data_IF_511609402817
#
_entry.id   IF_511609402817
#
_cell.length_a   1.000
_cell.length_b   1.000
_cell.length_c   1.000
_cell.angle_alpha   90.00
_cell.angle_beta   90.00
_cell.angle_gamma   90.00
#
_symmetry.space_group_name_H-M   'P 1'
#
loop_
_entity.id
_entity.type
_entity.pdbx_description
1 polymer ?
#
# COMPACT_ATOMS: atom_id res chain seq x y z
N UNK A 1 -6.39 17.86 1.23
CA UNK A 1 -5.48 19.01 1.92
C UNK A 1 -4.26 19.63 0.88
N UNK A 2 -3.86 20.50 0.61
CA UNK A 2 -2.83 20.83 -0.27
C UNK A 2 -1.58 21.44 0.33
N UNK A 3 0.12 20.93 0.12
CA UNK A 3 0.56 21.10 1.44
C UNK A 3 1.89 21.48 0.58
N UNK A 4 3.18 22.62 0.92
CA UNK A 4 3.91 23.35 -0.05
C UNK A 4 5.20 22.93 1.08
N UNK A 5 6.51 22.86 0.72
CA UNK A 5 7.98 22.83 1.25
C UNK A 5 8.80 23.55 0.65
N UNK A 6 8.98 24.88 1.36
CA UNK A 6 9.59 25.95 0.88
C UNK A 6 11.05 25.73 0.82
N UNK A 7 12.00 26.07 -0.57
CA UNK A 7 13.25 25.41 -0.49
C UNK A 7 14.48 25.60 0.68
N UNK A 8 15.26 24.53 1.32
CA UNK A 8 15.90 24.88 1.94
C UNK A 8 15.32 24.64 3.45
N UNK A 9 13.69 24.01 3.49
CA UNK A 9 13.14 24.01 4.87
C UNK A 9 12.98 21.95 5.01
N UNK A 10 12.50 21.73 5.70
CA UNK A 10 12.59 20.51 5.94
C UNK A 10 10.98 20.41 6.19
N UNK A 11 10.18 21.62 6.60
CA UNK A 11 8.51 20.98 7.33
C UNK A 11 8.05 21.57 6.05
N UNK A 12 7.01 20.76 5.67
CA UNK A 12 5.39 21.18 4.85
C UNK A 12 4.18 21.69 5.91
N UNK A 13 4.15 22.81 4.78
CA UNK A 13 3.02 23.78 5.14
C UNK A 13 2.02 23.98 4.78
N UNK A 14 1.12 23.68 4.88
CA UNK A 14 -0.60 23.81 4.57
C UNK A 14 -1.10 25.22 3.77
N UNK A 15 -1.41 24.87 2.80
CA UNK A 15 -2.10 26.18 1.79
C UNK A 15 -3.60 25.99 2.00
N UNK A 16 -3.87 27.37 2.24
CA UNK A 16 -5.66 28.02 2.59
C UNK A 16 -6.20 27.53 1.42
N UNK A 17 -7.02 27.03 0.96
CA UNK A 17 -7.98 26.44 -0.31
C UNK A 17 -7.93 28.25 -0.95
N UNK A 18 -8.16 29.37 -1.17
CA UNK A 18 -8.27 30.49 -1.35
C UNK A 18 -7.36 31.42 -1.57
N UNK A 19 -6.06 30.68 -1.14
CA UNK A 19 -4.79 31.87 -1.13
C UNK A 19 -3.76 32.08 -2.36
N UNK A 20 -3.67 32.68 -3.15
CA UNK A 20 -2.51 32.61 -3.98
C UNK A 20 -1.02 32.81 -3.46
N UNK A 21 0.06 31.65 -3.69
CA UNK A 21 0.64 31.13 -3.42
C UNK A 21 1.89 31.64 -4.47
N UNK A 22 2.99 32.39 -4.64
CA UNK A 22 4.08 32.67 -5.43
C UNK A 22 5.27 31.00 -4.98
N UNK A 23 5.31 30.09 -6.01
CA UNK A 23 6.12 28.98 -6.02
C UNK A 23 7.70 30.03 -6.40
N UNK A 24 8.74 29.39 -6.07
CA UNK A 24 9.61 29.31 -6.58
C UNK A 24 10.45 28.49 -6.88
N UNK A 25 11.38 28.35 -7.53
CA UNK A 25 12.57 27.53 -7.93
C UNK A 25 13.24 26.28 -7.30
N UNK A 26 12.74 24.91 -7.17
CA UNK A 26 13.46 24.23 -5.93
C UNK A 26 12.09 23.93 -4.37
N UNK A 27 11.51 24.62 -4.96
CA UNK A 27 9.95 24.53 -3.83
C UNK A 27 8.98 23.20 -4.36
N UNK A 28 8.78 22.59 -3.32
CA UNK A 28 7.81 21.00 -3.39
C UNK A 28 6.45 21.30 -3.06
N UNK A 29 5.77 21.12 -4.07
CA UNK A 29 3.65 20.80 -3.22
C UNK A 29 3.56 19.34 -3.40
N UNK A 30 2.82 18.77 -2.42
CA UNK A 30 1.68 17.82 -2.29
C UNK A 30 0.39 17.77 -2.12
N UNK A 31 -0.19 17.29 -2.85
CA UNK A 31 -2.24 17.22 -2.63
C UNK A 31 -2.58 15.93 -2.41
N UNK A 32 -3.19 15.77 -1.28
CA UNK A 32 -4.21 14.76 -0.31
C UNK A 32 -5.32 14.01 -1.57
N UNK A 33 -5.59 12.99 -1.02
CA UNK A 33 -7.15 12.19 -2.03
C UNK A 33 -8.04 12.92 -2.16
N UNK A 34 -8.32 14.12 -1.92
CA UNK A 34 -9.70 15.01 -2.38
C UNK A 34 -9.15 16.33 -2.40
N UNK A 35 -8.10 16.65 -3.25
CA UNK A 35 -7.23 18.19 -3.32
C UNK A 35 -6.61 18.29 -4.62
N UNK A 36 -6.52 19.47 -5.66
CA UNK A 36 -6.21 19.63 -6.80
C UNK A 36 -5.56 21.17 -6.56
N UNK A 37 -4.51 21.19 -6.87
CA UNK A 37 -3.46 22.87 -7.36
C UNK A 37 -3.56 22.72 -8.94
N UNK A 38 -3.75 24.58 -9.23
CA UNK A 38 -3.45 24.83 -10.44
C UNK A 38 -2.30 25.73 -10.35
N UNK A 39 -1.55 25.19 -10.79
CA UNK A 39 0.33 26.38 -10.91
C UNK A 39 0.54 27.26 -12.05
N UNK A 40 0.05 28.48 -12.11
CA UNK A 40 0.36 28.82 -13.73
C UNK A 40 1.50 29.40 -13.62
N UNK A 41 2.42 29.99 -14.82
CA UNK A 41 3.25 30.22 -15.31
C UNK A 41 3.12 31.51 -15.56
N UNK A 42 4.53 32.65 -15.79
CA UNK A 42 4.73 33.60 -16.03
C UNK A 42 4.23 33.93 -17.45
N UNK A 43 4.73 32.33 -18.45
CA UNK A 43 4.20 32.46 -19.98
C UNK A 43 2.84 32.30 -19.81
N UNK A 44 1.74 32.01 -18.94
CA UNK A 44 0.59 31.92 -19.15
C UNK A 44 0.37 30.32 -19.40
N UNK A 45 1.50 29.24 -19.11
CA UNK A 45 0.82 27.73 -19.54
C UNK A 45 0.37 27.81 -17.73
N UNK A 46 -0.33 26.21 -17.63
CA UNK A 46 -1.33 26.19 -16.83
C UNK A 46 -0.69 24.90 -16.44
N UNK A 47 -0.43 24.52 -15.21
CA UNK A 47 -0.40 23.07 -14.81
C UNK A 47 -1.47 22.14 -13.85
N UNK A 48 -2.20 21.73 -13.90
CA UNK A 48 -2.60 20.72 -13.17
C UNK A 48 -2.35 20.03 -12.60
N UNK A 49 -2.75 19.80 -11.21
CA UNK A 49 -1.40 18.78 -10.28
C UNK A 49 -2.71 18.10 -9.71
N UNK A 50 -3.23 16.85 -10.10
CA UNK A 50 -4.08 16.05 -9.42
C UNK A 50 -4.02 15.51 -7.89
N UNK A 51 -4.89 14.95 -7.42
CA UNK A 51 -4.50 14.68 -5.78
C UNK A 51 -3.44 13.13 -5.96
N UNK A 52 -3.46 13.42 -4.57
CA UNK A 52 -2.49 12.01 -3.89
C UNK A 52 -1.04 11.83 -5.16
N UNK A 53 -0.42 13.71 -5.28
CA UNK A 53 0.75 14.21 -6.25
C UNK A 53 2.13 14.75 -5.54
N UNK A 54 3.28 14.23 -5.84
CA UNK A 54 4.89 14.89 -5.59
C UNK A 54 4.89 15.58 -6.59
N UNK A 55 4.72 17.31 -6.88
CA UNK A 55 5.47 17.91 -7.46
C UNK A 55 6.42 19.13 -7.03
N UNK A 56 7.58 19.06 -8.02
CA UNK A 56 8.85 20.05 -7.78
C UNK A 56 8.97 20.86 -8.96
N UNK A 57 8.69 22.69 -8.48
CA UNK A 57 9.18 23.64 -9.09
C UNK A 57 10.60 23.17 -9.71
N UNK A 58 11.28 22.43 -10.92
CA UNK A 58 12.99 22.92 -10.53
C UNK A 58 13.15 24.32 -11.24
N UNK A 59 12.52 24.79 -12.09
CA UNK A 59 13.28 26.28 -12.86
C UNK A 59 12.03 26.69 -13.52
N UNK A 60 12.05 27.86 -13.23
CA UNK A 60 10.82 28.98 -14.12
C UNK A 60 11.90 30.14 -14.27
N UNK A 61 12.75 30.47 -15.51
CA UNK A 61 13.34 31.25 -15.98
C UNK A 61 12.71 32.08 -17.21
N UNK A 62 13.63 32.71 -17.98
CA UNK A 62 13.01 33.44 -19.33
C UNK A 62 13.30 32.77 -20.70
N UNK A 63 14.05 31.82 -20.33
CA UNK A 63 14.58 30.88 -21.22
C UNK A 63 13.50 29.44 -21.21
N UNK A 64 13.17 29.21 -19.96
CA UNK A 64 12.71 27.36 -19.70
C UNK A 64 11.93 27.68 -18.38
N UNK A 65 10.89 26.38 -18.51
CA UNK A 65 9.99 26.04 -17.48
C UNK A 65 10.78 24.46 -17.54
N UNK A 66 11.17 23.74 -16.10
CA UNK A 66 11.23 22.66 -15.74
C UNK A 66 10.45 22.01 -14.30
N UNK A 67 9.65 21.17 -14.42
CA UNK A 67 8.96 20.87 -13.22
C UNK A 67 9.09 19.24 -13.11
N UNK A 68 9.39 19.03 -11.92
CA UNK A 68 9.01 17.47 -11.58
C UNK A 68 8.19 17.32 -11.12
N UNK A 69 7.66 15.67 -11.42
CA UNK A 69 6.59 14.86 -11.01
C UNK A 69 7.48 13.66 -10.26
N UNK A 70 7.40 13.37 -8.69
CA UNK A 70 8.28 12.21 -8.07
C UNK A 70 7.10 11.41 -8.06
N UNK A 71 5.77 11.71 -8.13
CA UNK A 71 4.50 10.53 -8.48
C UNK A 71 3.05 11.48 -8.61
N UNK A 72 2.15 10.53 -9.27
CA UNK A 72 0.91 11.09 -9.19
C UNK A 72 0.17 11.52 -10.70
N UNK A 73 0.11 12.54 -10.81
CA UNK A 73 -0.36 13.50 -12.28
C UNK A 73 -0.12 14.63 -12.62
N UNK A 74 0.70 14.93 -13.37
CA UNK A 74 0.02 16.31 -13.86
C UNK A 74 -0.80 16.80 -15.27
N UNK A 75 -1.39 17.52 -15.68
CA UNK A 75 -1.89 18.02 -16.96
C UNK A 75 -1.34 19.26 -16.93
N UNK A 76 -1.17 19.45 -18.44
CA UNK A 76 -0.10 21.01 -18.78
C UNK A 76 -0.64 21.35 -20.09
N UNK A 77 -1.39 22.75 -19.75
CA UNK A 77 -1.69 23.20 -20.95
C UNK A 77 -0.48 24.56 -20.98
N UNK A 78 0.64 24.06 -22.28
CA UNK A 78 1.79 24.52 -22.48
C UNK A 78 1.12 25.45 -23.92
N UNK A 79 1.45 26.67 -23.66
CA UNK A 79 1.54 28.11 -24.55
C UNK A 79 2.76 27.59 -25.84
N UNK A 80 1.58 27.80 -27.28
CA UNK A 80 2.08 28.12 -28.16
C UNK A 80 3.39 28.94 -28.67
N UNK A 81 4.62 28.45 -28.88
CA UNK A 81 5.79 29.62 -29.12
C UNK A 81 6.28 30.10 -27.52
N UNK A 82 6.03 29.29 -26.52
CA UNK A 82 6.92 29.67 -25.09
C UNK A 82 7.86 29.58 -24.99
N UNK A 83 8.36 29.60 -23.94
CA UNK A 83 9.83 29.16 -23.32
C UNK A 83 10.14 27.53 -23.66
N UNK A 84 11.25 27.41 -23.53
CA UNK A 84 11.28 25.96 -23.20
C UNK A 84 10.53 25.13 -21.87
N UNK A 85 9.91 23.96 -22.41
CA UNK A 85 9.06 23.64 -21.39
C UNK A 85 9.38 21.72 -20.96
N UNK A 86 9.65 21.14 -19.93
CA UNK A 86 9.87 20.30 -19.56
C UNK A 86 9.80 19.48 -18.12
N UNK A 87 8.51 18.14 -17.74
CA UNK A 87 8.50 17.49 -17.62
C UNK A 87 9.19 16.30 -17.17
N UNK A 88 9.77 15.99 -15.88
CA UNK A 88 10.95 15.21 -15.67
C UNK A 88 10.25 14.32 -14.71
N UNK A 89 10.29 13.47 -14.54
CA UNK A 89 9.66 12.08 -13.64
C UNK A 89 11.11 10.87 -13.46
N UNK A 90 10.80 10.19 -12.51
CA UNK A 90 11.59 9.03 -11.90
C UNK A 90 12.59 8.56 -13.51
N UNK A 91 11.37 7.80 -14.46
CA UNK A 91 11.69 7.15 -15.70
C UNK A 91 12.18 8.28 -17.31
N UNK A 92 11.37 9.14 -17.11
CA UNK A 92 11.45 9.94 -17.84
C UNK A 92 11.46 11.54 -17.84
N UNK A 93 12.09 12.17 -19.30
CA UNK A 93 12.09 13.31 -19.51
C UNK A 93 11.11 13.94 -20.69
N UNK A 94 10.17 14.69 -20.83
CA UNK A 94 9.46 14.85 -21.48
C UNK A 94 9.20 16.61 -21.79
N UNK A 95 9.81 16.50 -23.11
CA UNK A 95 10.25 17.92 -24.14
C UNK A 95 8.82 18.67 -24.77
N UNK A 96 8.73 19.94 -24.40
CA UNK A 96 7.67 20.04 -25.13
C UNK A 96 7.27 21.52 -25.46
N UNK A 97 6.19 21.84 -26.47
CA UNK A 97 6.44 22.71 -27.54
C UNK A 97 4.96 23.07 -27.56
N UNK A 98 3.91 23.81 -26.85
CA UNK A 98 2.78 24.42 -27.15
C UNK A 98 2.15 23.05 -27.35
N UNK A 99 1.27 22.32 -26.28
CA UNK A 99 1.11 20.98 -26.18
C UNK A 99 -0.29 21.43 -25.23
N UNK A 100 -0.94 20.33 -25.68
CA UNK A 100 -2.41 19.90 -23.77
C UNK A 100 -1.86 18.38 -23.97
N UNK A 101 -1.05 17.84 -22.82
CA UNK A 101 -0.73 16.79 -22.16
C UNK A 101 -0.71 16.25 -20.94
N UNK A 102 -0.86 15.30 -20.72
CA UNK A 102 -1.11 14.51 -19.30
C UNK A 102 0.47 13.62 -18.89
N UNK A 103 1.14 14.29 -17.93
CA UNK A 103 2.37 12.82 -17.07
C UNK A 103 1.93 12.22 -16.49
N UNK A 104 1.52 11.02 -15.99
CA UNK A 104 1.72 10.36 -14.55
C UNK A 104 2.90 9.65 -14.28
N UNK A 105 2.87 9.64 -13.19
CA UNK A 105 4.27 8.82 -12.95
C UNK A 105 3.84 8.26 -11.47
N UNK A 106 4.07 6.79 -11.42
CA UNK A 106 3.33 5.60 -10.20
C UNK A 106 4.68 5.66 -9.16
N UNK A 107 4.58 5.28 -8.11
CA UNK A 107 4.86 5.00 -7.22
C UNK A 107 6.28 4.16 -6.99
N UNK A 108 6.18 3.20 -8.23
CA UNK A 108 7.47 2.46 -8.97
C UNK A 108 8.18 2.93 -9.67
N UNK A 109 8.29 4.45 -10.25
CA UNK A 109 8.71 5.34 -10.97
C UNK A 109 8.66 5.17 -12.30
N UNK A 110 7.49 4.30 -12.73
CA UNK A 110 7.19 4.45 -13.90
C UNK A 110 6.19 5.75 -14.85
N UNK A 111 6.17 5.60 -15.55
CA UNK A 111 6.45 6.94 -16.04
C UNK A 111 4.77 6.67 -17.45
N UNK A 112 3.56 7.68 -17.88
CA UNK A 112 3.07 7.40 -18.72
C UNK A 112 3.01 8.69 -19.22
N UNK A 113 2.54 9.23 -20.74
CA UNK A 113 2.60 10.68 -21.46
C UNK A 113 1.25 10.26 -22.08
N UNK A 114 0.29 11.20 -22.04
CA UNK A 114 -0.47 11.26 -22.97
C UNK A 114 -0.86 12.38 -23.40
N UNK A 115 -0.77 12.53 -25.05
CA UNK A 115 -1.09 13.63 -25.72
C UNK A 115 -2.55 14.23 -26.44
N UNK A 116 -3.04 14.82 -25.86
CA UNK A 116 -4.05 15.73 -26.67
C UNK A 116 -4.43 17.00 -27.50
N UNK A 117 -3.33 17.16 -27.42
CA UNK A 117 -3.29 18.48 -28.69
C UNK A 117 -1.58 18.75 -28.63
N UNK A 118 -1.02 18.25 -29.86
CA UNK A 118 0.44 18.82 -30.35
C UNK A 118 1.46 17.72 -30.29
N UNK A 119 2.71 17.55 -29.54
CA UNK A 119 3.28 16.67 -29.62
C UNK A 119 4.45 16.68 -28.25
N UNK A 120 4.52 16.14 -27.67
CA UNK A 120 5.99 15.42 -27.10
C UNK A 120 6.95 14.61 -27.22
N UNK A 121 7.94 15.15 -27.37
CA UNK A 121 9.15 14.59 -27.29
C UNK A 121 9.38 13.97 -25.86
N UNK A 122 9.24 12.58 -25.65
CA UNK A 122 9.94 12.04 -24.29
C UNK A 122 11.01 10.87 -24.36
N UNK A 123 11.38 10.42 -23.36
CA UNK A 123 12.58 10.19 -23.55
C UNK A 123 12.87 9.32 -22.36
N UNK A 124 13.56 8.16 -22.47
CA UNK A 124 13.91 6.76 -21.08
C UNK A 124 15.11 7.63 -20.72
N UNK A 125 15.30 6.87 -19.29
CA UNK A 125 16.85 7.39 -18.80
C UNK A 125 17.90 6.19 -19.52
N UNK A 126 17.66 5.38 -20.50
CA UNK A 126 18.71 5.02 -20.85
C UNK A 126 18.80 5.65 -22.84
N UNK A 127 18.47 6.70 -22.70
CA UNK A 127 18.21 7.45 -23.97
C UNK A 127 17.62 7.48 -25.67
N UNK A 128 16.94 6.62 -25.24
CA UNK A 128 15.97 5.88 -26.32
C UNK A 128 14.62 7.39 -25.98
N UNK A 129 14.73 7.87 -27.08
CA UNK A 129 13.36 9.16 -27.57
C UNK A 129 12.10 8.95 -28.16
N UNK A 130 11.09 9.02 -28.06
CA UNK A 130 10.19 8.94 -29.03
C UNK A 130 9.19 10.05 -29.41
N UNK A 131 8.24 10.28 -30.18
CA UNK A 131 7.92 11.42 -30.54
C UNK A 131 5.94 11.25 -30.32
N UNK A 132 5.49 11.49 -29.31
CA UNK A 132 4.20 10.84 -28.90
C UNK A 132 3.38 12.14 -29.40
N UNK A 133 2.40 11.66 -30.38
CA UNK A 133 1.74 12.98 -31.32
C UNK A 133 0.34 12.94 -30.55
N UNK A 134 -0.17 14.15 -30.95
CA UNK A 134 -2.18 14.26 -31.02
C UNK A 134 -2.67 12.75 -30.85
N UNK A 135 -3.39 12.30 -30.03
CA UNK A 135 -4.51 10.87 -29.71
C UNK A 135 -2.92 9.81 -29.49
N UNK A 136 -2.13 10.00 -29.14
CA UNK A 136 -1.17 8.94 -28.86
C UNK A 136 -0.79 9.10 -27.22
N UNK A 137 -0.42 7.68 -26.66
CA UNK A 137 0.48 8.20 -25.63
C UNK A 137 1.44 6.70 -25.33
N UNK A 138 2.45 6.94 -24.40
CA UNK A 138 3.78 5.96 -24.26
C UNK A 138 4.06 5.78 -22.99
N UNK A 139 4.04 4.71 -22.84
CA UNK A 139 4.44 4.00 -21.40
C UNK A 139 6.09 3.95 -21.42
N UNK A 140 6.21 4.52 -20.21
CA UNK A 140 8.20 4.71 -19.95
C UNK A 140 8.45 4.52 -18.67
N UNK A 141 8.94 2.73 -18.75
CA UNK A 141 9.01 1.84 -17.22
C UNK A 141 10.20 2.66 -16.32
N UNK A 142 10.29 2.53 -14.96
CA UNK A 142 11.70 2.70 -14.49
C UNK A 142 12.81 3.07 -15.08
N UNK A 143 13.18 1.15 -15.26
CA UNK A 143 14.18 0.75 -15.86
C UNK A 143 14.79 0.67 -17.26
N UNK A 144 13.94 1.86 -17.66
CA UNK A 144 14.16 2.29 -19.20
C UNK A 144 13.59 1.45 -20.32
N UNK A 145 13.46 1.62 -21.04
CA UNK A 145 12.95 0.83 -22.52
C UNK A 145 11.27 1.18 -22.93
N UNK A 146 11.40 2.54 -23.11
CA UNK A 146 9.89 3.23 -23.76
C UNK A 146 9.35 2.34 -24.38
N UNK A 147 7.91 2.46 -24.61
CA UNK A 147 7.20 1.59 -25.81
C UNK A 147 7.03 2.50 -26.48
N UNK A 148 6.77 2.21 -27.84
CA UNK A 148 6.70 2.67 -28.92
C UNK A 148 5.41 3.55 -28.48
N UNK A 149 5.19 4.70 -29.46
CA UNK A 149 4.06 5.24 -29.55
C UNK A 149 2.85 4.83 -29.74
N UNK A 150 1.85 4.17 -28.95
CA UNK A 150 0.56 3.94 -29.12
C UNK A 150 -1.03 4.90 -28.98
N UNK A 151 -1.67 3.90 -30.31
CA UNK A 151 -3.10 5.34 -30.09
C UNK A 151 -3.79 5.18 -28.41
N UNK A 152 -4.24 6.56 -28.32
CA UNK A 152 -5.05 7.08 -26.88
C UNK A 152 -6.53 6.91 -27.21
N UNK A 153 -6.77 5.85 -27.37
CA UNK A 153 -8.69 6.54 -27.73
C UNK A 153 -9.13 7.09 -26.56
N UNK A 154 -8.88 7.27 -25.67
CA UNK A 154 -9.63 7.60 -24.46
C UNK A 154 -9.31 9.67 -24.56
N UNK A 155 -10.18 10.45 -24.19
CA UNK A 155 -10.30 11.78 -24.25
C UNK A 155 -9.76 12.51 -22.60
N UNK A 156 -9.11 13.37 -22.68
CA UNK A 156 -8.39 13.84 -21.29
C UNK A 156 -9.19 13.46 -20.26
N UNK A 157 -8.52 12.46 -19.49
CA UNK A 157 -9.15 12.28 -18.10
C UNK A 157 -9.34 13.20 -16.69
N UNK A 158 -10.18 12.78 -15.87
CA UNK A 158 -11.02 13.57 -14.85
C UNK A 158 -9.66 14.16 -14.23
N UNK A 159 -8.66 15.25 -14.26
CA UNK A 159 -8.00 15.67 -13.27
C UNK A 159 -8.37 16.34 -11.55
N UNK A 160 -9.00 15.90 -11.04
CA UNK A 160 -9.89 16.16 -9.99
C UNK A 160 -9.94 14.43 -9.24
N UNK A 161 -9.54 13.55 -9.99
CA UNK A 161 -8.90 12.56 -9.66
C UNK A 161 -7.80 11.95 -9.62
N UNK A 162 -7.18 11.29 -9.03
CA UNK A 162 -5.64 10.71 -9.17
C UNK A 162 -5.01 9.55 -10.42
N UNK A 163 -3.76 9.76 -10.95
CA UNK A 163 -3.90 8.71 -12.23
C UNK A 163 -3.91 7.76 -11.35
N UNK A 164 -4.12 6.46 -11.84
CA UNK A 164 -3.99 5.34 -11.53
C UNK A 164 -5.46 4.97 -10.95
N UNK A 165 -5.98 3.74 -11.40
CA UNK A 165 -7.64 3.24 -11.03
C UNK A 165 -7.22 3.46 -9.09
N UNK A 166 -8.30 3.46 -8.84
CA UNK A 166 -8.70 3.48 -7.12
C UNK A 166 -7.78 2.72 -6.08
N UNK A 167 -7.44 1.90 -6.58
CA UNK A 167 -6.11 0.59 -6.04
C UNK A 167 -4.71 1.54 -6.32
N UNK A 168 -4.04 2.42 -6.96
CA UNK A 168 -2.64 2.67 -6.87
C UNK A 168 -2.82 3.83 -5.50
N UNK A 169 -4.15 4.66 -5.48
CA UNK A 169 -3.98 5.46 -4.55
C UNK A 169 -4.55 4.57 -3.36
N UNK A 170 -4.82 4.20 -2.91
CA UNK A 170 -4.95 2.49 -2.08
C UNK A 170 -3.73 2.21 -1.45
N UNK A 171 -2.70 1.80 -2.74
CA UNK A 171 -1.14 1.27 -2.64
C UNK A 171 -0.96 2.57 -2.01
N UNK A 172 -0.73 3.79 -2.22
CA UNK A 172 0.31 5.11 -2.20
C UNK A 172 -0.39 5.80 -0.41
N UNK A 173 -1.46 5.22 -0.44
CA UNK A 173 -1.82 6.01 0.96
C UNK A 173 -1.28 4.87 2.39
N UNK A 174 -1.27 3.15 1.78
CA UNK A 174 -1.17 2.74 2.56
C UNK A 174 0.55 2.41 3.15
N UNK A 175 1.13 2.43 1.57
CA UNK A 175 2.72 2.85 1.82
C UNK A 175 4.10 3.30 2.05
N UNK A 176 3.13 4.94 2.32
CA UNK A 176 3.89 6.16 2.21
C UNK A 176 3.63 7.00 3.25
N UNK A 177 3.38 6.07 4.53
CA UNK A 177 3.46 6.65 5.94
C UNK A 177 4.43 5.94 6.82
N UNK A 178 5.42 6.14 6.95
CA UNK A 178 6.64 5.85 7.91
C UNK A 178 6.95 6.42 9.02
N UNK A 179 6.39 7.68 8.98
CA UNK A 179 7.28 8.30 10.60
C UNK A 179 5.95 8.56 11.33
N UNK A 180 6.41 8.28 12.90
CA UNK A 180 5.27 7.91 13.91
C UNK A 180 4.23 9.30 13.64
N UNK A 181 4.67 10.16 13.11
CA UNK A 181 3.77 11.42 13.78
C UNK A 181 2.86 11.49 12.41
N UNK A 182 3.15 11.08 10.75
CA UNK A 182 2.27 11.22 10.30
C UNK A 182 1.15 10.19 10.07
N UNK A 183 1.73 8.79 10.92
CA UNK A 183 0.63 7.39 11.18
C UNK A 183 -0.41 8.07 12.23
N UNK A 184 0.23 9.18 13.20
CA UNK A 184 -0.61 9.24 14.34
C UNK A 184 -1.57 10.22 13.78
N UNK A 185 -1.33 11.77 12.97
CA UNK A 185 -2.02 12.16 12.68
C UNK A 185 -3.15 11.76 11.35
N UNK A 186 -2.86 10.78 10.58
CA UNK A 186 -3.37 10.02 10.02
C UNK A 186 -4.39 9.13 10.82
N UNK A 187 -4.36 8.69 11.63
CA UNK A 187 -5.11 7.84 12.46
C UNK A 187 -6.19 8.74 13.24
N UNK A 188 -5.90 9.92 13.56
CA UNK A 188 -6.51 11.23 13.96
C UNK A 188 -8.13 11.60 13.27
N UNK A 189 -7.54 11.33 11.91
CA UNK A 189 -8.32 12.02 10.89
C UNK A 189 -9.03 11.06 10.39
N UNK A 190 -8.58 9.27 10.16
CA UNK A 190 -9.61 8.21 10.06
C UNK A 190 -10.18 7.88 11.07
N UNK A 191 -10.03 8.26 12.17
CA UNK A 191 -10.56 7.46 14.18
C UNK A 191 -12.12 8.80 13.49
N UNK A 192 -12.11 9.70 13.22
CA UNK A 192 -13.08 10.20 13.33
C UNK A 192 -14.28 9.68 12.18
N UNK A 193 -14.03 8.69 11.47
CA UNK A 193 -15.03 8.17 10.30
C UNK A 193 -14.91 6.60 10.49
N UNK A 194 -14.85 6.11 11.73
CA UNK A 194 -14.12 4.45 11.63
C UNK A 194 -15.53 3.97 12.14
N UNK A 195 -15.64 2.85 11.96
CA UNK A 195 -16.80 2.12 12.10
C UNK A 195 -16.69 1.24 12.83
N UNK A 196 -15.67 0.48 13.47
CA UNK A 196 -15.72 -0.01 14.21
C UNK A 196 -13.91 0.89 14.88
N UNK A 197 -13.85 0.56 16.54
CA UNK A 197 -12.99 0.74 16.80
C UNK A 197 -12.85 0.36 18.25
N UNK A 198 -11.57 -0.43 18.84
CA UNK A 198 -11.16 -0.39 19.82
C UNK A 198 -9.95 -0.05 20.45
N UNK A 199 -9.76 0.26 21.78
CA UNK A 199 -9.11 0.55 22.55
C UNK A 199 -8.73 -0.29 23.88
N UNK A 200 -7.53 -1.20 23.38
CA UNK A 200 -7.24 -2.10 24.60
C UNK A 200 -5.84 -1.67 25.11
N UNK A 201 -5.62 -2.32 26.13
CA UNK A 201 -4.28 -2.58 26.74
C UNK A 201 -3.95 -4.24 27.35
N UNK A 202 -3.18 -4.83 27.08
CA UNK A 202 -2.49 -6.01 26.86
C UNK A 202 -1.01 -5.99 27.58
N UNK A 203 -1.24 -6.94 27.81
CA UNK A 203 0.83 -7.41 28.06
C UNK A 203 1.20 -8.38 26.91
N UNK A 204 2.16 -7.73 26.50
CA UNK A 204 2.37 -8.80 24.95
C UNK A 204 3.54 -9.97 25.71
N UNK A 205 3.68 -11.42 24.93
CA UNK A 205 4.66 -12.38 24.96
C UNK A 205 6.17 -12.17 25.44
N UNK A 206 6.32 -11.04 25.50
CA UNK A 206 7.79 -10.47 26.18
C UNK A 206 7.74 -9.80 27.45
N UNK A 207 6.86 -9.49 28.08
CA UNK A 207 5.86 -9.14 29.46
C UNK A 207 5.61 -7.80 29.14
N UNK A 208 5.60 -6.86 28.35
CA UNK A 208 5.49 -5.76 27.74
C UNK A 208 4.32 -5.24 28.14
N UNK A 209 3.60 -4.07 28.52
CA UNK A 209 2.71 -3.36 28.85
C UNK A 209 2.46 -2.78 27.42
N UNK A 210 1.69 -3.37 25.98
CA UNK A 210 0.85 -2.74 25.15
C UNK A 210 -0.13 -1.71 25.09
N UNK A 211 0.25 -0.69 24.72
CA UNK A 211 -1.62 -0.36 23.93
C UNK A 211 -2.08 0.17 22.76
N UNK A 212 -3.13 -1.19 22.66
CA UNK A 212 -3.30 -0.91 21.10
C UNK A 212 -4.45 -0.18 20.82
N UNK A 213 -4.33 0.59 19.46
CA UNK A 213 -5.75 1.55 19.49
C UNK A 213 -6.28 0.95 17.94
N UNK A 214 -7.36 0.15 17.63
CA UNK A 214 -7.76 -0.87 16.54
C UNK A 214 -8.75 -0.07 15.53
N UNK A 215 -8.98 0.25 14.43
CA UNK A 215 -10.36 0.76 13.98
C UNK A 215 -10.18 0.19 12.49
N UNK A 216 -11.30 0.62 12.25
CA UNK A 216 -11.51 0.23 10.60
C UNK A 216 -12.54 1.36 9.47
N UNK A 217 -12.04 1.36 8.51
CA UNK A 217 -12.67 2.42 7.91
C UNK A 217 -13.14 2.31 6.48
N UNK A 218 -13.81 2.43 5.76
CA UNK A 218 -14.18 2.18 4.40
C UNK A 218 -13.50 3.37 3.50
N UNK A 219 -12.41 3.42 2.52
CA UNK A 219 -11.92 4.21 1.87
C UNK A 219 -12.46 4.52 0.67
N UNK A 220 -13.47 3.36 0.26
CA UNK A 220 -14.27 3.34 -1.04
C UNK A 220 -15.24 2.57 -0.67
N UNK A 221 -16.39 2.47 -1.76
CA UNK A 221 -17.15 1.31 -1.76
C UNK A 221 -17.33 -0.15 -1.38
N UNK A 222 -16.30 -0.29 -2.22
CA UNK A 222 -15.63 -1.63 -1.95
C UNK A 222 -14.80 -1.95 -1.59
N UNK A 223 -13.75 -0.92 -0.44
CA UNK A 223 -12.99 -1.04 0.10
C UNK A 223 -13.35 -1.01 1.49
N UNK A 224 -12.13 -2.22 2.22
CA UNK A 224 -12.63 -1.74 3.94
C UNK A 224 -11.13 -2.06 4.17
N UNK A 225 -10.39 -0.83 5.18
CA UNK A 225 -9.19 -0.76 6.12
C UNK A 225 -9.16 -1.15 7.19
N UNK A 226 -8.30 -2.14 7.80
CA UNK A 226 -8.00 -2.24 9.22
C UNK A 226 -6.55 -2.16 9.48
N UNK A 227 -6.69 -0.82 10.63
CA UNK A 227 -5.43 -0.52 11.11
C UNK A 227 -5.72 -0.58 12.65
N UNK A 228 -4.29 -1.06 13.13
CA UNK A 228 -3.99 -1.39 14.48
C UNK A 228 -2.52 -0.48 14.52
N UNK A 229 -2.76 0.08 15.91
CA UNK A 229 -1.17 0.98 16.03
C UNK A 229 -0.87 0.40 18.07
N UNK A 230 0.47 0.22 18.29
CA UNK A 230 0.69 -0.26 19.28
C UNK A 230 1.60 0.55 20.03
N UNK A 231 1.56 1.05 21.29
CA UNK A 231 2.45 1.78 22.14
C UNK A 231 3.01 1.21 22.52
N UNK A 232 3.88 1.07 23.14
CA UNK A 232 4.79 0.56 24.22
C UNK A 232 5.82 1.38 24.67
N UNK A 233 6.26 1.46 25.83
CA UNK A 233 7.49 2.54 26.83
C UNK A 233 8.16 3.17 25.64
N UNK A 234 8.97 2.14 24.48
CA UNK A 234 10.30 2.42 24.17
C UNK A 234 10.74 1.69 22.61
N UNK A 235 8.84 1.83 22.01
CA UNK A 235 8.93 1.70 20.65
C UNK A 235 7.18 2.17 20.27
N UNK A 236 7.33 2.30 19.12
CA UNK A 236 5.93 1.88 18.49
C UNK A 236 6.01 1.12 17.07
N UNK A 237 4.72 0.65 16.99
CA UNK A 237 4.28 -0.80 15.89
C UNK A 237 2.87 -0.39 15.03
N UNK A 238 2.83 -0.06 14.18
CA UNK A 238 1.66 -0.56 13.59
C UNK A 238 1.25 -1.25 12.32
N UNK A 239 0.14 -1.76 12.07
CA UNK A 239 -0.52 -2.57 11.02
C UNK A 239 -1.34 -1.83 10.01
N UNK A 240 -1.14 -1.66 8.94
CA UNK A 240 -1.95 -1.60 7.69
C UNK A 240 -2.82 -2.70 6.75
N UNK A 241 -3.86 -2.75 6.95
CA UNK A 241 -4.19 -3.66 6.12
C UNK A 241 -5.63 -3.07 5.28
N UNK A 242 -5.53 -2.80 3.84
CA UNK A 242 -6.61 -2.21 3.19
C UNK A 242 -6.63 -3.68 2.45
N UNK A 243 -8.25 -4.27 2.66
CA UNK A 243 -8.85 -5.18 1.59
C UNK A 243 -9.87 -4.19 0.39
N UNK A 244 -9.74 -5.00 -0.79
CA UNK A 244 -10.59 -4.34 -1.95
C UNK A 244 -11.17 -5.64 -2.24
N UNK A 245 -12.37 -5.68 -2.53
CA UNK A 245 -13.57 -6.59 -2.87
C UNK A 245 -14.00 -5.91 -4.46
N UNK A 246 -14.61 -7.54 -4.74
CA UNK A 246 -15.27 -7.48 -6.08
C UNK A 246 -16.72 -6.51 -6.32
N UNK A 247 -16.84 -5.83 -5.10
CA UNK A 247 -18.43 -5.52 -5.61
C UNK A 247 -18.31 -4.53 -4.07
N UNK A 248 -19.61 -3.79 -4.26
CA UNK A 248 -19.92 -2.88 -3.06
C UNK A 248 -20.03 -3.50 -2.14
N UNK A 249 -19.58 -2.75 -0.90
CA UNK A 249 -19.77 -3.79 0.46
C UNK A 249 -20.97 -3.35 1.01
N UNK A 250 -21.25 -4.48 2.22
CA UNK A 250 -22.81 -4.51 2.56
C UNK A 250 -22.73 -3.47 3.90
N UNK A 251 -23.75 -2.85 4.38
CA UNK A 251 -23.65 -2.13 5.85
C UNK A 251 -23.07 -3.15 6.68
N UNK A 252 -23.63 -3.88 7.02
CA UNK A 252 -22.75 -5.05 8.14
C UNK A 252 -21.05 -5.83 7.54
N UNK A 253 -19.92 -4.69 7.54
CA UNK A 253 -18.70 -5.81 6.97
C UNK A 253 -18.59 -7.46 7.20
N UNK A 254 -19.56 -7.88 8.51
CA UNK A 254 -19.45 -9.27 8.60
C UNK A 254 -20.20 -10.18 7.42
N UNK A 255 -21.13 -9.27 6.70
CA UNK A 255 -21.82 -10.55 5.84
C UNK A 255 -20.51 -10.59 4.42
N UNK A 256 -19.77 -9.97 4.41
CA UNK A 256 -18.31 -9.82 3.43
C UNK A 256 -16.97 -10.54 4.11
N UNK A 257 -16.67 -9.85 4.86
CA UNK A 257 -15.54 -10.17 5.93
C UNK A 257 -15.51 -11.96 5.91
N UNK A 258 -16.43 -12.08 6.82
CA UNK A 258 -17.04 -13.58 6.92
C UNK A 258 -16.37 -14.56 5.95
N UNK A 259 -16.50 -14.56 4.71
CA UNK A 259 -16.39 -15.85 3.83
C UNK A 259 -15.27 -15.31 2.63
N UNK A 260 -14.72 -13.96 3.26
CA UNK A 260 -13.95 -13.49 1.96
C UNK A 260 -12.76 -14.28 1.36
N UNK A 261 -12.14 -15.11 2.41
CA UNK A 261 -11.30 -16.39 2.06
C UNK A 261 -11.33 -17.29 1.95
N UNK A 262 -12.57 -18.16 2.82
CA UNK A 262 -12.94 -19.54 2.65
C UNK A 262 -14.35 -19.37 2.77
N UNK A 263 -15.03 -19.69 2.06
CA UNK A 263 -16.61 -20.30 1.88
C UNK A 263 -16.98 -21.17 1.62
N UNK A 264 -17.71 -21.72 3.05
CA UNK A 264 -18.43 -23.21 3.05
C UNK A 264 -19.40 -23.30 1.78
N UNK A 265 -20.01 -24.43 1.44
CA UNK A 265 -20.52 -25.01 0.11
C UNK A 265 -20.64 -24.95 -1.25
N UNK A 266 -21.49 -25.31 -1.97
CA UNK A 266 -20.92 -25.62 -3.40
C UNK A 266 -20.95 -24.12 -4.14
N UNK A 267 -21.93 -22.69 -3.74
CA UNK A 267 -21.76 -21.44 -4.37
C UNK A 267 -20.60 -20.40 -4.08
N UNK A 268 -20.81 -19.46 -4.85
CA UNK A 268 -19.54 -18.80 -4.83
C UNK A 268 -19.97 -17.62 -3.85
N UNK A 269 -19.19 -17.60 -2.90
CA UNK A 269 -19.86 -16.10 -2.28
C UNK A 269 -20.02 -14.82 -3.12
N UNK A 270 -20.81 -14.20 -2.33
CA UNK A 270 -21.06 -12.97 -3.45
C UNK A 270 -19.95 -11.85 -2.85
N UNK A 271 -19.56 -12.10 -1.89
CA UNK A 271 -18.05 -10.74 -1.97
C UNK A 271 -16.75 -11.76 -1.79
N UNK A 272 -15.82 -11.37 -2.33
CA UNK A 272 -14.60 -11.49 -2.23
C UNK A 272 -13.33 -10.84 -2.38
N UNK A 273 -12.21 -11.06 -1.74
CA UNK A 273 -11.19 -10.31 -2.01
C UNK A 273 -10.47 -10.24 -3.63
N UNK A 274 -10.71 -9.19 -4.17
CA UNK A 274 -9.85 -9.03 -5.83
C UNK A 274 -8.20 -8.65 -5.51
N UNK A 275 -8.19 -7.42 -4.28
CA UNK A 275 -6.76 -6.99 -4.01
C UNK A 275 -6.68 -6.81 -2.18
N UNK A 276 -5.50 -7.42 -1.86
CA UNK A 276 -5.00 -6.97 -0.62
C UNK A 276 -3.69 -6.15 -0.24
N UNK A 277 -3.80 -4.97 0.10
CA UNK A 277 -2.66 -4.56 0.57
C UNK A 277 -2.25 -4.59 2.00
N UNK A 278 -0.97 -4.96 2.46
CA UNK A 278 -0.42 -5.17 3.76
C UNK A 278 0.51 -4.30 4.40
N UNK A 279 0.70 -3.55 5.46
CA UNK A 279 1.65 -2.86 6.08
C UNK A 279 2.10 -3.47 7.46
N UNK A 280 2.93 -3.99 7.68
CA UNK A 280 3.70 -3.88 9.45
C UNK A 280 4.90 -2.89 9.62
N UNK A 281 5.42 -2.37 10.59
CA UNK A 281 6.41 -1.76 10.80
C UNK A 281 6.39 -1.26 11.67
N UNK A 282 7.64 -0.84 12.42
CA UNK A 282 7.94 -0.10 13.59
C UNK A 282 8.45 1.30 13.36
N UNK A 283 8.14 1.75 11.89
CA UNK A 283 8.66 3.12 11.36
C UNK A 283 9.64 3.19 10.75
N UNK A 284 10.72 2.21 11.20
CA UNK A 284 11.92 2.52 10.28
C UNK A 284 12.07 1.22 9.93
N UNK A 285 11.59 0.51 9.73
CA UNK A 285 11.44 -1.47 9.32
C UNK A 285 10.09 -1.57 8.97
N UNK A 286 10.25 -2.37 7.54
CA UNK A 286 8.60 -2.87 7.16
C UNK A 286 8.48 -4.31 6.51
N UNK A 287 7.53 -4.82 6.87
CA UNK A 287 7.40 -5.75 5.65
C UNK A 287 5.55 -5.12 4.70
N UNK A 288 5.64 -5.90 3.55
CA UNK A 288 5.13 -5.90 2.89
C UNK A 288 4.26 -6.91 1.66
N UNK A 289 3.06 -6.95 1.77
CA UNK A 289 2.44 -7.79 1.15
C UNK A 289 1.25 -6.96 0.07
N UNK A 290 1.74 -7.64 -0.98
CA UNK A 290 1.04 -6.43 -2.35
C UNK A 290 -0.07 -8.00 -3.25
N UNK A 291 -0.77 -7.89 -3.03
CA UNK A 291 -1.90 -9.18 -4.12
C UNK A 291 -2.97 -8.79 -4.30
N UNK A 292 -2.98 -9.41 -5.50
CA UNK A 292 -4.04 -8.65 -7.08
C UNK A 292 -4.83 -9.98 -7.72
N UNK A 293 -5.12 -9.56 -8.17
CA UNK A 293 -6.58 -10.35 -9.12
C UNK A 293 -6.94 -11.79 -8.49
N UNK A 294 -7.34 -11.61 -7.53
CA UNK A 294 -8.30 -12.38 -5.90
C UNK A 294 -9.15 -12.74 -6.92
N UNK A 295 -9.73 -14.30 -6.54
CA UNK A 295 -10.99 -15.19 -7.38
C UNK A 295 -11.06 -16.49 -6.34
N UNK A 296 -12.50 -16.59 -6.20
CA UNK A 296 -12.89 -17.44 -5.20
C UNK A 296 -12.58 -18.91 -6.22
N UNK A 297 -11.94 -19.80 -5.53
CA UNK A 297 -11.62 -20.79 -6.73
C UNK A 297 -12.72 -22.08 -5.67
N UNK A 298 -13.54 -23.36 -6.25
CA UNK A 298 -14.16 -24.17 -5.63
C UNK A 298 -13.08 -25.15 -5.65
N UNK A 299 -13.06 -25.64 -4.47
CA UNK A 299 -12.25 -26.81 -4.22
C UNK A 299 -12.37 -28.42 -4.47
N UNK A 300 -13.16 -28.58 -5.41
CA UNK A 300 -13.85 -29.85 -6.24
C UNK A 300 -14.46 -31.07 -5.18
N UNK A 301 -14.34 -30.79 -3.98
CA UNK A 301 -14.87 -31.47 -3.25
C UNK A 301 -16.60 -31.64 -2.49
N UNK A 302 -16.29 -32.77 -2.90
CA UNK A 302 -18.37 -33.71 -2.22
C UNK A 302 -18.69 -33.60 -1.37
N UNK A 303 -17.57 -33.96 -0.30
CA UNK A 303 -17.67 -34.11 0.93
C UNK A 303 -17.61 -33.20 1.88
N UNK A 304 -16.96 -32.03 1.63
CA UNK A 304 -16.50 -30.75 2.15
C UNK A 304 -16.21 -29.94 0.98
N UNK A 305 -17.31 -29.25 0.30
CA UNK A 305 -17.57 -28.53 -0.84
C UNK A 305 -16.79 -26.81 -0.03
N UNK A 306 -15.93 -26.56 -0.83
CA UNK A 306 -15.85 -25.15 -0.62
C UNK A 306 -15.16 -24.20 -1.27
N UNK A 307 -15.60 -22.73 -1.25
CA UNK A 307 -14.52 -22.12 -1.82
C UNK A 307 -13.24 -21.38 -1.45
N UNK A 308 -11.86 -20.99 -2.16
CA UNK A 308 -11.18 -20.60 -0.82
C UNK A 308 -10.36 -19.51 -2.24
N UNK A 309 -10.61 -18.62 -1.31
CA UNK A 309 -9.79 -16.80 -1.81
C UNK A 309 -7.85 -17.67 -2.72
N UNK A 310 -7.91 -16.98 -4.00
CA UNK A 310 -6.83 -16.78 -4.62
C UNK A 310 -6.29 -16.02 -5.16
N UNK A 311 -5.06 -15.01 -4.93
CA UNK A 311 -4.62 -14.05 -5.54
C UNK A 311 -3.62 -14.38 -7.18
N UNK A 312 -4.27 -14.08 -8.21
CA UNK A 312 -3.40 -14.35 -9.35
C UNK A 312 -2.19 -13.83 -9.22
N UNK A 313 -1.76 -12.72 -8.43
CA UNK A 313 -0.47 -12.46 -8.13
C UNK A 313 -0.25 -12.19 -6.50
N UNK A 314 0.82 -11.74 -6.40
CA UNK A 314 1.39 -12.02 -4.77
C UNK A 314 2.55 -11.74 -5.04
N UNK A 315 3.05 -10.61 -4.11
CA UNK A 315 4.78 -10.11 -3.75
C UNK A 315 4.87 -9.87 -2.48
N UNK A 316 5.55 -10.18 -1.54
CA UNK A 316 6.43 -10.11 -0.32
C UNK A 316 7.68 -9.75 -0.17
N UNK A 317 7.47 -8.36 0.22
CA UNK A 317 8.84 -7.13 0.40
C UNK A 317 8.91 -7.40 2.10
N UNK A 318 10.32 -7.06 2.42
CA UNK A 318 11.08 -6.83 3.23
C UNK A 318 11.90 -5.67 3.44
N UNK A 319 11.97 -4.19 4.13
CA UNK A 319 12.68 -2.96 4.19
C UNK A 319 13.23 -3.08 5.81
N UNK A 320 14.59 -2.93 5.93
CA UNK A 320 14.90 -1.69 6.50
C UNK A 320 15.32 -0.65 5.83
N UNK A 321 16.04 0.74 6.82
CA UNK A 321 16.70 1.97 6.22
C UNK A 321 17.21 1.44 4.67
N UNK A 322 17.64 0.23 4.58
CA UNK A 322 18.40 0.55 2.87
C UNK A 322 17.83 -0.08 2.13
N UNK A 323 16.85 -0.58 1.72
CA UNK A 323 16.18 -0.60 1.50
C UNK A 323 14.49 -0.13 1.15
N UNK A 324 14.30 1.13 1.94
CA UNK A 324 13.17 1.54 2.17
C UNK A 324 12.69 2.24 0.62
N UNK A 325 13.19 2.76 0.11
CA UNK A 325 13.23 2.89 -1.58
C UNK A 325 12.94 2.05 -2.91
N UNK A 326 13.35 0.91 -2.39
CA UNK A 326 13.22 -0.54 -3.37
C UNK A 326 11.56 -0.51 -3.77
N UNK A 327 11.36 -0.62 -5.14
CA UNK A 327 10.14 -1.33 -5.54
C UNK A 327 9.32 -0.37 -5.42
N UNK A 328 10.05 0.85 -5.70
CA UNK A 328 8.35 1.95 -5.49
C UNK A 328 8.01 2.15 -3.66
N UNK A 329 9.24 2.09 -3.36
CA UNK A 329 8.85 1.63 -1.63
C UNK A 329 8.30 1.13 -0.87
N UNK A 330 7.37 -0.32 -1.95
CA UNK A 330 7.19 -1.59 -1.13
C UNK A 330 8.54 -2.53 -0.59
N UNK A 331 9.63 -1.99 -0.92
CA UNK A 331 11.03 -2.81 -0.15
C UNK A 331 11.68 -3.83 -0.75
N UNK A 332 12.59 -4.78 -0.73
CA UNK A 332 13.10 -5.54 -1.15
C UNK A 332 11.98 -6.78 -1.66
N UNK A 333 11.95 -6.90 -2.91
CA UNK A 333 10.84 -8.04 -3.14
C UNK A 333 11.52 -9.38 -2.54
N UNK A 334 11.01 -10.11 -1.81
CA UNK A 334 11.53 -11.12 -1.52
C UNK A 334 11.41 -12.68 -1.89
N UNK A 335 10.12 -12.55 -2.15
CA UNK A 335 9.20 -13.49 -3.45
C UNK A 335 8.14 -12.90 -4.15
N UNK A 336 7.54 -13.52 -5.38
CA UNK A 336 6.69 -12.83 -6.10
C UNK A 336 5.65 -14.05 -6.74
N UNK A 337 5.03 -14.34 -6.91
CA UNK A 337 3.90 -15.24 -7.55
C UNK A 337 2.93 -14.52 -8.53
N UNK A 338 3.20 -15.02 -10.03
CA UNK A 338 2.50 -14.55 -10.82
C UNK A 338 1.48 -15.40 -11.83
N UNK A 339 0.44 -14.73 -11.78
CA UNK A 339 -0.39 -15.61 -12.97
C UNK A 339 -1.02 -16.93 -12.36
N UNK A 340 -1.40 -17.10 -11.23
CA UNK A 340 -1.55 -18.57 -10.60
C UNK A 340 -3.18 -18.22 -11.14
N UNK A 341 -2.97 -19.97 -11.96
CA UNK A 341 -4.44 -20.46 -12.14
C UNK A 341 -4.43 -21.56 -11.42
N UNK A 342 -5.42 -21.79 -10.57
CA UNK A 342 -5.54 -22.76 -9.94
C UNK A 342 -6.47 -23.87 -10.36
N UNK A 343 -7.41 -23.78 -11.35
CA UNK A 343 -8.00 -25.43 -11.39
C UNK A 343 -6.65 -26.23 -11.98
N UNK A 344 -5.61 -25.45 -12.62
CA UNK A 344 -4.65 -26.17 -13.22
C UNK A 344 -3.73 -25.94 -11.74
N UNK A 345 -3.45 -25.24 -10.94
CA UNK A 345 -2.01 -25.56 -10.05
C UNK A 345 -1.01 -25.04 -10.94
N UNK A 346 -1.17 -24.17 -11.85
CA UNK A 346 -0.20 -23.34 -12.53
C UNK A 346 0.02 -22.35 -12.37
N UNK A 347 1.59 -21.59 -12.66
CA UNK A 347 2.01 -20.65 -12.11
C UNK A 347 2.86 -19.90 -13.47
N UNK A 348 2.62 -18.83 -13.91
CA UNK A 348 3.58 -18.62 -15.36
C UNK A 348 5.01 -18.35 -14.98
N UNK A 349 5.15 -17.62 -13.54
CA UNK A 349 6.22 -17.85 -12.35
C UNK A 349 6.29 -17.56 -11.15
N UNK A 350 7.04 -17.77 -10.40
CA UNK A 350 7.83 -17.52 -8.91
C UNK A 350 9.04 -17.00 -8.90
N UNK A 351 9.11 -15.93 -8.75
CA UNK A 351 10.29 -15.80 -8.47
C UNK A 351 10.61 -15.09 -6.86
N UNK A 352 12.07 -15.69 -6.89
CA UNK A 352 12.87 -15.50 -5.54
C UNK A 352 13.92 -14.80 -5.51
N UNK A 353 14.13 -13.64 -4.43
CA UNK A 353 15.38 -13.13 -4.36
C UNK A 353 16.15 -14.02 -3.84
N UNK A 354 17.22 -13.95 -4.99
CA UNK A 354 18.59 -14.16 -4.95
C UNK A 354 18.40 -15.92 -5.75
N UNK A 355 17.44 -15.67 -6.64
CA UNK A 355 16.99 -16.65 -8.06
C UNK A 355 16.68 -18.33 -7.43
N UNK A 356 16.81 -18.20 -6.40
CA UNK A 356 15.96 -19.80 -5.90
C UNK A 356 15.00 -19.98 -4.32
N UNK A 357 14.34 -20.72 -4.58
CA UNK A 357 13.38 -20.83 -3.84
C UNK A 357 14.31 -20.85 -2.06
N UNK A 358 13.67 -20.35 -1.16
CA UNK A 358 14.46 -20.15 -0.48
C UNK A 358 14.18 -21.51 0.84
N UNK A 359 15.29 -21.49 1.87
CA UNK A 359 15.34 -22.57 2.85
C UNK A 359 14.20 -22.15 3.93
N UNK A 360 13.09 -23.18 4.28
CA UNK A 360 12.21 -22.66 4.86
C UNK A 360 12.49 -23.48 6.58
N UNK A 361 12.34 -22.70 7.61
CA UNK A 361 12.47 -23.41 8.69
C UNK A 361 11.45 -23.17 9.69
N UNK A 362 10.72 -24.06 9.90
CA UNK A 362 9.60 -23.79 10.82
C UNK A 362 9.93 -24.43 12.64
N UNK A 363 9.35 -24.01 13.55
CA UNK A 363 9.00 -24.62 14.78
C UNK A 363 8.09 -24.24 15.24
N UNK A 364 7.68 -24.93 16.85
CA UNK A 364 6.63 -24.43 17.40
C UNK A 364 7.59 -24.28 19.06
N UNK A 365 7.95 -23.15 19.21
CA UNK A 365 8.92 -22.92 20.57
C UNK A 365 8.41 -23.30 22.01
N UNK A 366 6.98 -22.89 21.83
CA UNK A 366 6.15 -22.99 22.99
C UNK A 366 5.79 -25.10 23.19
N UNK A 367 6.18 -25.65 21.97
CA UNK A 367 5.57 -27.00 21.60
C UNK A 367 4.38 -26.80 21.32
N UNK A 368 4.00 -28.36 21.12
CA UNK A 368 2.97 -28.99 19.51
C UNK A 368 1.38 -28.24 20.54
N UNK A 369 1.59 -27.72 21.65
CA UNK A 369 0.15 -27.29 22.19
C UNK A 369 -0.19 -25.97 22.93
N UNK A 370 1.18 -25.48 22.54
CA UNK A 370 1.42 -23.93 22.62
C UNK A 370 0.72 -23.25 21.35
N UNK A 371 -0.09 -22.09 21.36
CA UNK A 371 -0.24 -21.36 19.79
C UNK A 371 0.93 -20.51 20.07
N UNK A 372 2.22 -21.08 19.62
CA UNK A 372 3.16 -20.34 19.24
C UNK A 372 4.24 -20.91 18.39
N UNK A 373 4.39 -20.41 17.36
CA UNK A 373 4.99 -20.91 15.87
C UNK A 373 5.71 -20.30 15.30
N UNK A 374 6.98 -20.48 14.84
CA UNK A 374 8.06 -19.54 14.53
C UNK A 374 7.98 -20.22 12.64
N UNK A 375 8.72 -19.42 12.02
CA UNK A 375 8.06 -19.55 10.01
C UNK A 375 9.95 -18.60 10.01
N UNK A 376 10.64 -19.04 9.16
CA UNK A 376 11.73 -18.15 8.57
C UNK A 376 11.91 -19.00 6.93
N UNK A 377 12.51 -17.86 6.31
CA UNK A 377 13.06 -18.14 4.83
C UNK A 377 14.15 -17.57 4.73
N UNK A 378 15.40 -18.46 4.48
CA UNK A 378 16.56 -18.18 3.97
C UNK A 378 16.98 -18.33 2.88
N UNK A 379 17.27 -16.98 2.07
CA UNK A 379 17.50 -16.60 0.65
C UNK A 379 18.70 -17.40 0.48
N UNK A 380 19.16 -17.24 -1.01
CA UNK A 380 20.40 -18.37 -1.65
C UNK A 380 21.77 -16.89 -1.12
N UNK A 381 21.86 -15.73 -0.93
CA UNK A 381 22.38 -14.76 -0.11
C UNK A 381 22.56 -14.59 0.74
N UNK A 382 22.07 -15.64 2.25
CA UNK A 382 22.07 -15.75 3.64
C UNK A 382 21.35 -14.18 3.79
N UNK A 383 20.47 -13.81 2.59
CA UNK A 383 19.13 -12.66 3.77
C UNK A 383 18.33 -13.92 4.09
N UNK A 384 17.72 -13.34 5.31
CA UNK A 384 16.46 -13.66 5.66
C UNK A 384 15.44 -13.11 6.49
N UNK A 385 14.21 -13.62 6.52
CA UNK A 385 13.29 -12.71 7.29
C UNK A 385 12.50 -14.50 8.02
N UNK A 386 11.60 -14.06 9.05
CA UNK A 386 11.35 -14.88 10.10
C UNK A 386 9.91 -14.16 10.21
N UNK A 387 9.10 -14.65 10.81
CA UNK A 387 7.18 -14.51 11.84
C UNK A 387 7.63 -15.16 13.12
N UNK A 388 7.45 -14.88 14.24
CA UNK A 388 7.03 -15.27 15.15
C UNK A 388 5.45 -14.95 15.44
N UNK A 389 4.30 -16.36 15.64
CA UNK A 389 3.48 -16.06 15.71
C UNK A 389 2.94 -16.36 17.35
N UNK A 390 2.21 -15.51 17.69
CA UNK A 390 1.53 -15.88 19.14
C UNK A 390 0.09 -15.91 19.77
N UNK A 391 -0.71 -16.28 19.84
CA UNK A 391 -1.83 -16.17 20.68
C UNK A 391 -1.91 -16.33 21.84
N UNK A 392 -2.36 -14.77 22.51
CA UNK A 392 -1.80 -14.89 24.14
C UNK A 392 -3.35 -14.27 24.68
N UNK A 393 -3.32 -14.35 26.08
CA UNK A 393 -4.23 -13.77 26.75
C UNK A 393 -3.77 -12.13 27.47
N UNK A 394 -4.92 -11.66 27.73
CA UNK A 394 -4.12 -10.30 28.22
C UNK A 394 -3.15 -9.60 28.99
N UNK A 395 -2.87 -10.92 29.86
CA UNK A 395 -1.67 -10.62 31.08
C UNK A 395 -0.62 -11.50 30.63
N UNK A 396 -0.41 -11.69 28.99
CA UNK A 396 0.92 -12.73 28.18
C UNK A 396 0.75 -13.82 28.05
N UNK A 397 0.08 -14.46 29.04
CA UNK A 397 0.31 -15.76 28.87
C UNK A 397 -0.26 -16.72 27.33
N UNK A 398 0.08 -17.70 27.42
CA UNK A 398 0.33 -17.79 25.72
C UNK A 398 -1.00 -18.95 25.63
N UNK A 399 -1.64 -19.39 24.87
CA UNK A 399 -2.67 -19.69 24.94
C UNK A 399 -1.98 -20.77 24.75
N UNK A 400 -2.52 -22.19 25.33
CA UNK A 400 -2.29 -23.82 24.98
C UNK A 400 -3.88 -24.37 24.33
N UNK A 401 -3.57 -25.77 23.96
CA UNK A 401 -4.83 -26.24 23.68
C UNK A 401 -5.68 -26.80 25.19
N UNK A 402 -4.55 -26.85 26.42
CA UNK A 402 -4.76 -27.22 27.83
C UNK A 402 -5.97 -26.22 28.34
N UNK A 403 -5.89 -25.04 28.18
CA UNK A 403 -7.37 -23.55 28.27
C UNK A 403 -8.16 -24.04 27.89
N UNK A 404 -8.55 -24.82 27.31
CA UNK A 404 -9.52 -25.04 26.91
C UNK A 404 -10.25 -26.08 27.41
N UNK A 405 -8.87 -27.05 27.88
CA UNK A 405 -9.49 -28.63 28.56
C UNK A 405 -9.64 -28.06 30.06
N UNK A 406 -9.16 -27.02 30.36
CA UNK A 406 -9.19 -26.75 31.88
C UNK A 406 -10.98 -26.31 32.52
N UNK A 407 -11.75 -26.21 31.75
CA UNK A 407 -13.26 -26.02 31.38
C UNK A 407 -13.29 -24.56 31.44
N UNK A 408 -13.84 -23.67 31.13
CA UNK A 408 -14.42 -22.34 30.68
C UNK A 408 -15.20 -22.21 32.15
N UNK A 409 -14.39 -21.41 33.66
CA UNK A 409 -15.05 -21.80 34.47
C UNK A 409 -16.56 -20.84 34.89
N UNK A 410 -17.06 -21.48 35.44
CA UNK A 410 -18.47 -21.54 35.44
C UNK A 410 -19.47 -19.77 35.38
N UNK A 411 -19.90 -20.10 33.54
CA UNK A 411 -20.60 -18.64 33.25
C UNK A 411 -19.66 -17.73 32.02
N UNK A 412 -18.60 -18.86 31.38
CA UNK A 412 -18.03 -18.17 30.69
C UNK A 412 -17.95 -18.55 29.01
N UNK A 413 -18.23 -18.33 28.12
CA UNK A 413 -18.27 -18.34 26.71
C UNK A 413 -17.47 -18.71 25.94
N UNK A 414 -17.28 -19.47 25.32
CA UNK A 414 -16.01 -19.89 24.27
C UNK A 414 -15.52 -18.08 23.87
N UNK A 415 -16.98 -17.57 23.19
CA UNK A 415 -16.89 -16.17 23.28
C UNK A 415 -16.27 -14.79 23.98
N UNK A 416 -16.56 -15.43 25.39
CA UNK A 416 -16.01 -14.33 26.44
C UNK A 416 -14.63 -14.69 26.71
N UNK A 417 -13.84 -15.67 26.23
CA UNK A 417 -12.61 -16.30 26.31
C UNK A 417 -11.66 -15.65 25.50
N UNK A 418 -12.44 -15.80 23.79
CA UNK A 418 -11.81 -15.26 22.69
C UNK A 418 -11.78 -14.13 22.69
N UNK A 419 -12.60 -12.91 23.08
CA UNK A 419 -12.65 -11.48 23.55
C UNK A 419 -10.91 -11.32 24.46
N UNK A 420 -11.09 -11.84 25.07
CA UNK A 420 -9.38 -11.96 25.94
C UNK A 420 -8.47 -12.05 25.28
N UNK A 421 -8.37 -12.91 23.88
CA UNK A 421 -7.29 -13.19 23.36
C UNK A 421 -6.71 -12.09 22.26
N UNK A 422 -5.66 -12.49 22.15
CA UNK A 422 -4.84 -11.36 21.02
C UNK A 422 -3.79 -12.52 20.05
N UNK A 423 -3.39 -12.02 19.57
CA UNK A 423 -2.59 -12.00 17.85
C UNK A 423 -1.25 -11.31 17.81
N UNK A 424 -0.19 -11.91 18.57
CA UNK A 424 0.64 -10.89 18.40
C UNK A 424 1.79 -11.42 16.65
N UNK A 425 2.03 -11.00 16.14
CA UNK A 425 3.19 -11.05 15.27
C UNK A 425 4.44 -10.58 15.32
N UNK A 426 5.34 -11.03 15.48
CA UNK A 426 6.80 -10.32 15.82
C UNK A 426 7.68 -10.87 14.41
N UNK A 427 8.01 -9.77 13.73
CA UNK A 427 8.89 -9.95 12.10
C UNK A 427 10.35 -9.77 12.90
N UNK A 428 11.61 -10.41 12.45
CA UNK A 428 13.00 -9.94 12.40
C UNK A 428 13.65 -10.46 10.95
N UNK A 429 14.23 -9.93 10.96
CA UNK A 429 15.51 -9.91 9.62
C UNK A 429 16.90 -9.47 9.34
N UNK A 430 17.02 -10.41 8.58
CA UNK A 430 18.89 -9.73 8.57
C UNK A 430 18.70 -8.59 7.83
N UNK A 431 18.21 -7.62 7.08
CA UNK A 431 17.46 -6.46 6.82
C UNK A 431 17.15 -5.22 8.05
N UNK A 432 16.91 -5.70 8.97
CA UNK A 432 16.25 -4.73 10.16
C UNK A 432 17.75 -4.58 11.37
N UNK A 433 18.94 -4.97 10.58
CA UNK A 433 19.57 -4.60 11.78
C UNK A 433 19.83 -4.53 13.30
N UNK A 434 18.80 -6.18 13.44
CA UNK A 434 18.74 -6.30 14.93
C UNK A 434 18.05 -5.92 15.43
N UNK A 435 16.73 -4.84 15.03
CA UNK A 435 15.08 -4.75 15.15
C UNK A 435 14.59 -5.58 14.76
N UNK A 436 13.03 -5.65 15.29
CA UNK A 436 12.40 -6.44 15.40
C UNK A 436 10.80 -5.60 14.50
N UNK A 437 9.54 -6.09 14.20
CA UNK A 437 8.39 -5.49 14.07
C UNK A 437 7.50 -6.14 14.50
N UNK A 438 6.73 -5.40 15.79
CA UNK A 438 6.16 -6.25 16.87
C UNK A 438 4.68 -5.70 16.84
N UNK A 439 3.95 -6.42 16.15
CA UNK A 439 2.58 -5.70 16.09
C UNK A 439 1.58 -6.70 16.91
N UNK A 440 0.38 -6.47 17.39
CA UNK A 440 -0.51 -7.20 18.51
C UNK A 440 -2.04 -6.59 18.09
N UNK A 441 -2.89 -7.74 17.64
CA UNK A 441 -3.71 -7.40 17.26
C UNK A 441 -5.25 -8.06 18.56
N UNK A 442 -6.20 -7.07 18.86
CA UNK A 442 -6.80 -7.90 19.11
C UNK A 442 -8.02 -8.91 18.64
N UNK A 443 -8.41 -9.58 19.27
CA UNK A 443 -8.95 -10.95 18.75
C UNK A 443 -10.69 -10.17 18.59
N UNK A 444 -11.20 -9.25 19.15
CA UNK A 444 -12.32 -8.75 19.99
C UNK A 444 -13.01 -7.95 18.84
N UNK A 445 -11.39 -7.30 18.08
CA UNK A 445 -12.08 -6.52 16.84
C UNK A 445 -11.91 -7.23 15.79
N UNK A 446 -11.46 -7.83 15.47
CA UNK A 446 -11.20 -9.30 14.19
C UNK A 446 -12.87 -9.87 14.30
N UNK A 447 -12.95 -10.71 15.49
CA UNK A 447 -14.42 -11.03 15.52
C UNK A 447 -15.32 -9.94 15.06
N UNK A 448 -15.61 -8.65 15.48
CA UNK A 448 -16.61 -7.70 15.80
C UNK A 448 -16.36 -7.36 13.89
N UNK A 449 -15.36 -7.00 13.09
CA UNK A 449 -15.55 -6.90 11.68
C UNK A 449 -15.71 -8.51 11.03
N UNK A 450 -15.61 -9.66 11.87
CA UNK A 450 -16.24 -10.66 10.89
C UNK A 450 -15.24 -10.93 10.15
N UNK A 451 -13.59 -10.73 10.53
CA UNK A 451 -12.38 -11.25 9.93
C UNK A 451 -11.62 -12.08 10.70
N UNK A 452 -12.38 -13.12 12.27
CA UNK A 452 -11.86 -14.31 12.69
C UNK A 452 -13.41 -14.65 13.20
N UNK A 453 -13.75 -16.26 12.98
CA UNK A 453 -14.50 -17.38 13.19
C UNK A 453 -13.82 -17.73 14.08
N UNK A 454 -14.55 -18.47 15.53
CA UNK A 454 -14.50 -19.54 16.49
C UNK A 454 -15.28 -20.46 16.05
#
# INVERSE_FOLDING_TARGET
MVEIKRTGTADWVKLAGDEQHKLQPGDELRTSRASTVDVMMDDGSRVKVAPLSAFKMSEESDSAVSIGLYFGRVRSWVKKFSKKFEVRTPSAVCAVRGTDFMVSADAEGNSRVEVYEGSVLAGDSQGNSSLVREGQFSDIPAGGRMKDPGNNPDGPGDMNSAAGGLRELARAEIYGELSKEDVLSRAQEEMKASEYQSRKVAVDAYGNRVRMEEYTIRPAANQFKYVVLNTRDNRFDFGKILFTFNAALPANLSDATANMITAPGSEAPAWYLTDMNSVMSNTVDKVTEDASGGAMVFNNSLSDPRYNLIFGNYAFYAAGPAQAGLNGGLGLQLWAKTNYNVPNNTHSSISYYGGAAPTIVTAQPGGPDVFHTYTGNIYSDNTWIAAEDYVLFNDGDVLSTGDFNSGLGQGNTVDAVTDKLNFQRVYTSSLFGGRTIDVMYSAKLLKEAGLLRF
#
